data_IF_413496899437
#
_entry.id   IF_413496899437
#
_cell.length_a   1.000
_cell.length_b   1.000
_cell.length_c   1.000
_cell.angle_alpha   90.00
_cell.angle_beta   90.00
_cell.angle_gamma   90.00
#
_symmetry.space_group_name_H-M   'P 1'
#
loop_
_entity.id
_entity.type
_entity.pdbx_description
1 polymer ?
#
# COMPACT_ATOMS: atom_id res chain seq x y z
N UNK A 1 4.35 6.43 25.45
CA UNK A 1 3.16 6.65 24.08
C UNK A 1 4.13 6.00 23.23
N UNK A 2 3.78 5.05 22.99
CA UNK A 2 4.55 3.62 22.00
C UNK A 2 4.76 2.19 22.31
N UNK A 3 3.38 1.60 22.61
CA UNK A 3 3.30 0.14 23.03
C UNK A 3 3.54 -0.46 21.69
N UNK A 4 4.05 -0.61 20.49
CA UNK A 4 3.92 -1.07 19.69
C UNK A 4 3.15 -1.65 19.35
N UNK A 5 1.81 -1.32 19.44
CA UNK A 5 0.76 -2.15 18.99
C UNK A 5 -0.28 -1.77 17.80
N UNK A 6 -0.18 -2.80 17.16
CA UNK A 6 -1.13 -3.09 15.75
C UNK A 6 -1.83 -1.72 15.17
N UNK A 7 -1.85 -1.23 14.54
CA UNK A 7 -2.64 -0.40 14.27
C UNK A 7 -3.87 -0.90 13.49
N UNK A 8 -4.97 -0.59 13.61
CA UNK A 8 -5.97 -1.08 13.24
C UNK A 8 -6.48 -0.51 12.07
N UNK A 9 -7.05 -1.73 10.59
CA UNK A 9 -7.26 -1.19 9.63
C UNK A 9 -7.89 0.29 9.61
N UNK A 10 -9.17 0.62 10.44
CA UNK A 10 -9.81 1.43 10.42
C UNK A 10 -9.17 2.98 11.16
N UNK A 11 -8.20 2.82 11.55
CA UNK A 11 -7.53 3.72 11.72
C UNK A 11 -6.25 4.44 10.30
N UNK A 12 -5.75 3.25 9.70
CA UNK A 12 -4.95 3.27 8.60
C UNK A 12 -6.02 3.76 7.41
N UNK A 13 -6.93 3.57 7.25
CA UNK A 13 -8.10 4.28 5.91
C UNK A 13 -8.47 5.07 6.35
N UNK A 14 -8.48 6.07 7.86
CA UNK A 14 -8.42 7.29 8.11
C UNK A 14 -7.49 8.07 7.31
N UNK A 15 -5.98 7.60 7.99
CA UNK A 15 -4.56 8.23 7.58
C UNK A 15 -4.81 8.46 6.10
N UNK A 16 -5.21 7.13 5.54
CA UNK A 16 -5.00 7.35 3.78
C UNK A 16 -5.56 8.17 3.02
N UNK A 17 -7.16 8.13 3.40
CA UNK A 17 -8.20 9.04 3.21
C UNK A 17 -7.65 10.70 3.04
N UNK A 18 -7.48 10.78 4.67
CA UNK A 18 -7.17 12.58 4.40
C UNK A 18 -5.78 12.60 4.01
N UNK A 19 -5.03 11.22 3.42
CA UNK A 19 -3.39 11.66 2.64
C UNK A 19 -4.01 11.79 1.19
N UNK A 20 -4.54 11.42 0.45
CA UNK A 20 -5.30 11.41 -0.66
C UNK A 20 -6.02 12.77 -0.93
N UNK A 21 -6.53 13.21 0.27
CA UNK A 21 -7.39 14.55 -0.11
C UNK A 21 -6.32 15.73 -0.57
N UNK A 22 -5.33 15.55 0.26
CA UNK A 22 -4.08 16.50 -0.26
C UNK A 22 -4.01 17.16 -1.64
N UNK A 23 -3.70 18.73 -2.18
CA UNK A 23 -3.32 19.68 -3.09
C UNK A 23 -2.42 18.04 -3.94
N UNK A 24 -1.86 18.06 -3.54
CA UNK A 24 -0.46 17.41 -4.10
C UNK A 24 -0.80 15.92 -5.08
N UNK A 25 -1.96 14.93 -4.25
CA UNK A 25 -2.45 14.07 -5.19
C UNK A 25 -3.60 14.21 -5.97
N UNK A 26 -4.04 15.56 -6.13
CA UNK A 26 -4.72 15.58 -7.37
C UNK A 26 -4.41 15.04 -8.71
N UNK A 27 -3.27 15.24 -8.95
CA UNK A 27 -2.85 14.38 -9.96
C UNK A 27 -2.62 12.69 -10.46
N UNK A 28 -3.13 12.69 -9.10
CA UNK A 28 -2.70 11.07 -8.72
C UNK A 28 -2.25 10.40 -7.74
N UNK A 29 -2.42 9.28 -7.51
CA UNK A 29 -1.10 8.74 -6.13
C UNK A 29 -1.03 7.13 -6.87
N UNK A 30 0.16 6.73 -5.60
CA UNK A 30 0.62 5.46 -6.19
C UNK A 30 0.83 4.76 -4.48
N UNK A 31 -0.09 4.02 -4.55
CA UNK A 31 -0.33 3.17 -3.03
C UNK A 31 0.98 1.94 -3.09
N UNK A 32 1.90 1.91 -2.40
CA UNK A 32 2.64 0.98 -2.53
C UNK A 32 2.42 0.41 -1.24
N UNK A 33 2.39 -0.99 -1.25
CA UNK A 33 1.80 -1.76 0.13
C UNK A 33 0.57 -1.60 0.64
N UNK A 34 0.11 -1.07 0.02
CA UNK A 34 -1.60 -0.54 0.46
C UNK A 34 -2.62 -1.16 -0.67
N UNK A 35 -3.44 -1.52 -0.85
CA UNK A 35 -4.24 -2.32 0.31
C UNK A 35 -3.90 -3.66 0.53
N UNK A 36 -3.50 -4.44 1.60
CA UNK A 36 -2.80 -5.54 2.40
C UNK A 36 -4.13 -6.68 2.40
N UNK A 37 -5.21 -6.33 3.01
CA UNK A 37 -6.17 -6.80 3.38
C UNK A 37 -7.67 -6.61 2.30
N UNK A 38 -8.36 -7.49 2.48
CA UNK A 38 -10.00 -7.57 1.89
C UNK A 38 -10.70 -6.47 2.39
N UNK A 39 -10.91 -6.06 3.34
CA UNK A 39 -11.59 -5.14 4.60
C UNK A 39 -10.68 -3.77 3.93
N UNK A 40 -9.64 -3.50 4.05
CA UNK A 40 -9.09 -2.29 3.51
C UNK A 40 -9.69 -1.79 2.18
N UNK A 41 -9.31 -2.77 0.94
CA UNK A 41 -9.68 -3.08 -0.47
C UNK A 41 -10.71 -2.03 -0.46
N UNK A 42 -12.15 -2.81 0.26
CA UNK A 42 -13.53 -2.24 0.71
C UNK A 42 -13.76 -0.93 1.00
N UNK A 43 -12.98 -0.23 2.07
CA UNK A 43 -12.96 0.57 2.49
C UNK A 43 -12.45 1.83 1.52
N UNK A 44 -11.52 1.37 0.22
CA UNK A 44 -10.94 2.52 -0.35
C UNK A 44 -12.66 2.69 -1.55
N UNK A 45 -13.19 1.77 -2.49
CA UNK A 45 -14.52 1.78 -2.43
C UNK A 45 -15.71 2.52 -2.05
N UNK A 46 -15.60 2.14 -0.32
CA UNK A 46 -16.60 3.02 0.16
C UNK A 46 -16.92 4.36 0.11
N UNK A 47 -14.98 4.81 0.15
CA UNK A 47 -14.72 5.84 -0.02
C UNK A 47 -14.55 6.90 -1.60
N UNK A 48 -15.09 6.12 -2.55
CA UNK A 48 -15.01 6.35 -3.67
C UNK A 48 -13.42 6.67 -4.60
N UNK A 49 -12.52 5.87 -4.10
CA UNK A 49 -10.94 5.92 -4.05
C UNK A 49 -10.85 5.23 -5.44
N UNK A 50 -10.64 6.13 -6.60
CA UNK A 50 -10.69 4.96 -7.99
C UNK A 50 -9.15 4.59 -7.88
N UNK A 51 -8.86 3.20 -8.17
CA UNK A 51 -7.46 2.68 -8.34
C UNK A 51 -7.87 2.45 -10.13
N UNK A 52 -7.17 3.13 -11.12
CA UNK A 52 -7.10 2.65 -12.72
C UNK A 52 -6.27 1.68 -12.68
N UNK A 53 -4.74 1.19 -12.00
CA UNK A 53 -4.49 0.00 -12.67
C UNK A 53 -3.85 -0.42 -11.23
N UNK A 54 -3.62 -1.96 -11.36
CA UNK A 54 -3.03 -2.79 -9.99
C UNK A 54 -1.45 -3.50 -10.97
N UNK A 55 -0.19 -2.83 -10.63
CA UNK A 55 0.61 -3.79 -10.87
C UNK A 55 1.26 -4.68 -10.08
N UNK A 56 1.46 -6.04 -10.45
CA UNK A 56 1.82 -6.93 -10.02
C UNK A 56 2.99 -7.52 -10.71
N UNK A 57 4.14 -6.76 -9.52
CA UNK A 57 5.01 -7.14 -9.94
C UNK A 57 5.79 -8.98 -9.26
N UNK A 58 5.98 -9.35 -10.79
CA UNK A 58 6.19 -11.32 -10.26
C UNK A 58 7.60 -11.55 -10.36
N UNK A 59 8.31 -12.24 -9.45
CA UNK A 59 9.49 -12.70 -9.36
C UNK A 59 9.81 -13.79 -8.94
N UNK A 60 10.44 -14.37 -9.68
CA UNK A 60 11.08 -15.85 -9.15
C UNK A 60 11.28 -16.09 -7.99
N UNK A 61 10.98 -16.88 -6.96
CA UNK A 61 11.25 -16.63 -4.89
C UNK A 61 12.77 -17.33 -5.38
N UNK A 62 12.84 -17.93 -5.78
CA UNK A 62 14.37 -18.47 -5.82
C UNK A 62 15.62 -17.17 -6.38
N UNK A 63 14.84 -16.21 -7.49
CA UNK A 63 15.85 -15.29 -7.53
C UNK A 63 15.81 -13.79 -6.87
N UNK A 64 14.98 -14.18 -5.80
CA UNK A 64 14.41 -13.06 -5.10
C UNK A 64 15.52 -13.29 -3.66
N UNK A 65 15.44 -14.14 -3.27
CA UNK A 65 16.20 -14.36 -2.19
C UNK A 65 18.22 -14.85 -2.32
N UNK A 66 18.24 -14.95 -3.75
CA UNK A 66 19.70 -15.15 -4.22
C UNK A 66 20.19 -13.75 -4.10
N UNK A 67 19.59 -12.24 -5.14
CA UNK A 67 19.55 -11.06 -5.38
C UNK A 67 19.95 -10.07 -3.70
N UNK A 68 18.93 -10.42 -3.20
CA UNK A 68 19.11 -10.36 -1.65
C UNK A 68 19.61 -10.78 -0.67
N UNK A 69 20.11 -11.86 -0.93
CA UNK A 69 21.61 -12.19 0.14
C UNK A 69 23.10 -11.89 -0.30
N UNK A 70 23.11 -11.43 -1.88
CA UNK A 70 23.97 -11.34 -3.02
C UNK A 70 24.34 -9.79 -3.26
N UNK A 71 22.95 -8.94 -2.54
CA UNK A 71 23.33 -7.34 -2.58
C UNK A 71 23.04 -6.45 -4.06
N UNK A 72 23.03 -7.58 -4.73
CA UNK A 72 22.55 -7.29 -5.96
C UNK A 72 21.01 -6.86 -6.20
N UNK A 73 20.31 -5.95 -5.42
CA UNK A 73 19.17 -5.44 -5.59
C UNK A 73 18.98 -4.84 -6.67
N UNK A 74 18.86 -4.83 -8.07
CA UNK A 74 18.31 -4.25 -9.50
C UNK A 74 17.75 -3.19 -8.74
#
# INVERSE_FOLDING_TARGET
MDEGILVSDEVIVGVVVDRIAKKDCESGFLFDGYPRTIPQAKALDVNSVEINLVIEMRFRMMLLLIGCLEGECI
#
